data_IF_015908953444
#
_entry.id   IF_015908953444
#
_cell.length_a   1.000
_cell.length_b   1.000
_cell.length_c   1.000
_cell.angle_alpha   90.00
_cell.angle_beta   90.00
_cell.angle_gamma   90.00
#
_symmetry.space_group_name_H-M   'P 1'
#
loop_
_entity.id
_entity.type
_entity.pdbx_description
1 polymer ?
#
# COMPACT_ATOMS: atom_id res chain seq x y z
N UNK A 1 -18.59 -1.09 9.63
CA UNK A 1 -17.83 -1.61 8.73
C UNK A 1 -16.37 -0.61 8.43
N UNK A 2 -15.49 -1.10 9.45
CA UNK A 2 -14.51 0.00 9.71
C UNK A 2 -13.41 -0.41 10.48
N UNK A 3 -11.90 -0.05 10.08
CA UNK A 3 -11.37 -0.32 11.19
C UNK A 3 -11.53 0.11 12.60
N UNK A 4 -11.24 -0.01 13.35
CA UNK A 4 -11.39 0.09 15.05
C UNK A 4 -10.71 1.33 15.07
N UNK A 5 -11.42 2.63 15.26
CA UNK A 5 -10.47 3.59 15.85
C UNK A 5 -9.61 3.87 16.62
N UNK A 6 -9.82 3.06 17.41
CA UNK A 6 -9.00 2.86 18.93
C UNK A 6 -7.91 2.62 18.67
N UNK A 7 -7.57 1.28 17.81
CA UNK A 7 -6.39 0.54 17.06
C UNK A 7 -6.05 1.50 15.62
N UNK A 8 -6.37 2.63 15.04
CA UNK A 8 -5.79 2.83 14.23
C UNK A 8 -5.05 4.21 15.41
N UNK A 9 -5.72 4.73 16.55
CA UNK A 9 -5.33 5.82 17.53
C UNK A 9 -3.61 5.14 17.90
N UNK A 10 -4.12 4.14 18.35
CA UNK A 10 -2.93 3.67 19.17
C UNK A 10 -1.73 3.36 18.21
N UNK A 11 -2.25 2.57 16.84
CA UNK A 11 -1.12 2.75 15.46
C UNK A 11 -0.48 4.16 15.51
N UNK A 12 -1.05 5.11 15.13
CA UNK A 12 -0.80 6.49 14.73
C UNK A 12 0.00 7.17 15.83
N UNK A 13 -0.05 6.65 17.01
CA UNK A 13 0.70 6.93 18.07
C UNK A 13 2.02 6.91 18.54
N UNK A 14 2.09 4.88 18.10
CA UNK A 14 3.29 4.19 18.06
C UNK A 14 4.39 4.87 17.09
N UNK A 15 3.64 5.38 15.44
CA UNK A 15 4.34 5.69 14.30
C UNK A 15 5.17 7.20 14.60
N UNK A 16 4.28 7.80 15.34
CA UNK A 16 4.94 9.33 15.81
C UNK A 16 5.95 9.55 16.68
N UNK A 17 6.06 7.86 17.21
CA UNK A 17 7.31 7.74 18.05
C UNK A 17 8.61 7.14 17.32
N UNK A 18 8.09 6.52 16.47
CA UNK A 18 9.32 6.31 15.28
C UNK A 18 9.89 7.21 14.82
N UNK A 19 11.80 6.79 14.34
CA UNK A 19 12.76 7.75 13.39
C UNK A 19 12.40 7.79 12.03
N UNK A 20 12.05 6.98 11.54
CA UNK A 20 11.77 6.48 10.54
C UNK A 20 11.04 7.69 9.23
N UNK A 21 11.86 8.31 8.71
CA UNK A 21 11.22 9.11 7.41
C UNK A 21 10.61 8.08 7.03
N UNK A 22 10.53 6.98 6.45
CA UNK A 22 9.52 6.72 5.58
C UNK A 22 8.07 6.45 5.98
N UNK A 23 7.92 6.14 7.45
CA UNK A 23 7.17 5.95 8.16
C UNK A 23 6.47 6.91 8.53
N UNK A 24 6.86 8.11 8.33
CA UNK A 24 6.65 9.65 8.78
C UNK A 24 6.01 10.15 7.34
N UNK A 25 6.49 9.46 6.37
CA UNK A 25 5.45 10.05 4.95
C UNK A 25 4.39 9.04 4.90
N UNK A 26 4.55 7.97 5.30
CA UNK A 26 3.44 7.26 5.34
C UNK A 26 1.86 7.68 5.80
N UNK A 27 2.74 8.13 7.01
CA UNK A 27 1.85 8.26 8.25
C UNK A 27 0.65 9.94 7.60
N UNK A 28 1.50 10.62 6.59
CA UNK A 28 1.39 11.66 6.34
C UNK A 28 0.30 11.72 5.24
N UNK A 29 0.19 10.81 4.33
CA UNK A 29 -0.73 10.46 3.09
C UNK A 29 -2.49 10.11 4.09
N UNK A 30 -2.38 10.30 4.95
CA UNK A 30 -3.91 9.74 6.05
C UNK A 30 -4.11 10.45 7.12
N UNK A 31 -2.94 11.22 7.51
CA UNK A 31 -3.34 11.91 8.75
C UNK A 31 -3.79 11.11 9.67
N UNK A 32 -4.24 9.88 9.98
CA UNK A 32 -4.69 9.35 10.87
C UNK A 32 -6.44 9.26 10.65
N UNK A 33 -6.61 9.62 9.31
CA UNK A 33 -8.42 10.10 9.08
C UNK A 33 -8.39 8.11 7.96
N UNK A 34 -9.66 7.81 8.12
CA UNK A 34 -10.28 6.68 7.62
C UNK A 34 -10.79 6.98 6.32
N UNK A 35 -11.56 8.26 6.34
CA UNK A 35 -12.41 8.20 5.28
C UNK A 35 -11.61 9.09 3.85
N UNK A 36 -10.54 9.19 3.91
CA UNK A 36 -10.02 9.35 2.72
C UNK A 36 -8.52 9.12 2.69
N UNK A 37 -8.62 8.05 1.58
CA UNK A 37 -7.62 6.32 1.43
C UNK A 37 -7.09 6.68 0.22
N UNK A 38 -7.87 6.82 -0.66
CA UNK A 38 -7.04 6.63 -1.85
C UNK A 38 -6.43 7.75 -2.20
N UNK A 39 -5.03 7.90 -2.54
CA UNK A 39 -3.93 8.88 -2.54
C UNK A 39 -3.75 9.07 -4.07
N UNK A 40 -4.14 8.72 -5.30
CA UNK A 40 -3.91 8.41 -6.31
C UNK A 40 -4.89 7.08 -6.92
N UNK A 41 -5.13 7.44 -8.60
CA UNK A 41 -5.80 5.72 -9.11
C UNK A 41 -4.86 4.76 -9.00
N UNK A 42 -5.92 3.83 -7.49
CA UNK A 42 -5.49 2.17 -7.19
C UNK A 42 -4.65 2.62 -6.34
N UNK A 43 -3.64 2.88 -6.07
CA UNK A 43 -2.71 3.63 -4.60
C UNK A 43 -4.24 4.00 -3.19
N UNK A 44 -3.93 3.03 -2.38
CA UNK A 44 -4.61 2.94 -1.61
C UNK A 44 -3.95 2.95 0.18
N UNK A 45 -3.75 4.40 0.61
CA UNK A 45 -3.23 4.07 2.08
C UNK A 45 -3.48 3.56 2.90
N UNK A 46 -4.78 3.18 3.14
CA UNK A 46 -5.70 2.60 4.49
C UNK A 46 -4.82 0.94 5.41
N UNK A 47 -3.37 0.67 4.63
CA UNK A 47 -3.13 -0.72 5.31
C UNK A 47 -2.06 0.10 6.09
N UNK A 48 -1.50 1.58 5.72
CA UNK A 48 -0.74 2.56 7.26
C UNK A 48 -1.73 3.07 7.66
N UNK A 49 -2.99 2.30 8.18
CA UNK A 49 -3.70 2.81 9.29
C UNK A 49 -3.34 2.40 10.83
N UNK A 50 -2.93 0.95 10.39
CA UNK A 50 -2.39 0.03 11.37
C UNK A 50 -1.40 -0.87 11.51
N UNK A 51 -0.49 -0.89 10.16
CA UNK A 51 0.54 -1.47 9.60
C UNK A 51 1.88 -0.27 9.78
N UNK A 52 2.68 -0.68 10.36
CA UNK A 52 4.01 -0.06 10.01
C UNK A 52 4.57 -0.15 8.70
N UNK A 53 5.89 0.25 8.27
CA UNK A 53 6.23 0.18 7.00
C UNK A 53 5.97 1.82 5.76
N UNK A 54 6.51 1.19 4.94
CA UNK A 54 6.15 2.15 3.51
C UNK A 54 5.34 1.11 2.64
N UNK A 55 4.09 1.72 3.17
CA UNK A 55 3.03 1.41 2.28
C UNK A 55 2.00 1.78 1.53
N UNK A 56 1.88 1.65 0.87
CA UNK A 56 -0.07 2.04 -0.20
C UNK A 56 -0.13 0.33 -0.50
N UNK A 57 -1.41 -0.10 -0.99
CA UNK A 57 -1.83 -0.98 -1.45
C UNK A 57 -1.80 -0.35 -2.95
N UNK A 58 -1.90 -1.16 -4.04
CA UNK A 58 -2.45 -0.93 -5.21
C UNK A 58 -3.79 -1.79 -5.24
N UNK A 59 -4.96 -1.50 -5.48
CA UNK A 59 -6.07 -2.02 -5.69
C UNK A 59 -6.79 -1.92 -6.63
N UNK A 60 -7.51 -2.48 -7.44
CA UNK A 60 -8.02 -2.79 -8.36
C UNK A 60 -7.82 -3.73 -9.12
N UNK A 61 -8.57 -4.04 -10.15
CA UNK A 61 -8.46 -4.95 -11.22
C UNK A 61 -7.17 -5.78 -11.75
N UNK A 62 -6.66 -7.06 -11.85
CA UNK A 62 -5.21 -7.16 -12.54
C UNK A 62 -4.65 -6.38 -13.43
N UNK A 63 -5.22 -6.38 -14.87
CA UNK A 63 -5.16 -5.37 -15.81
C UNK A 63 -4.29 -3.64 -14.80
N UNK A 64 -5.31 -3.56 -14.15
CA UNK A 64 -5.18 -1.81 -13.43
C UNK A 64 -3.32 -1.99 -12.40
N UNK A 65 -3.35 -3.38 -12.02
CA UNK A 65 -2.51 -3.15 -10.98
C UNK A 65 -1.29 -3.36 -11.67
N UNK A 66 -1.43 -4.16 -12.98
CA UNK A 66 -0.05 -4.34 -14.16
C UNK A 66 0.16 -2.87 -15.05
N UNK A 67 -1.14 -2.59 -15.19
CA UNK A 67 -0.64 -0.80 -15.52
C UNK A 67 -0.26 0.10 -14.45
N UNK A 68 -0.18 0.06 -13.58
CA UNK A 68 0.57 0.87 -12.19
C UNK A 68 1.71 0.21 -11.76
N UNK A 69 2.13 -1.22 -11.90
CA UNK A 69 3.31 -1.56 -11.89
C UNK A 69 3.91 -1.35 -12.68
N UNK A 70 3.84 -1.36 -14.42
CA UNK A 70 4.24 -0.87 -15.35
C UNK A 70 4.97 0.36 -15.41
N UNK A 71 3.80 1.72 -15.15
CA UNK A 71 4.04 3.16 -14.71
C UNK A 71 5.31 3.34 -13.89
N UNK A 72 5.56 2.46 -12.40
CA UNK A 72 6.75 2.83 -11.68
C UNK A 72 8.17 2.23 -12.64
N UNK A 73 8.19 1.40 -13.37
CA UNK A 73 9.02 0.63 -14.31
C UNK A 73 9.40 1.56 -15.02
N UNK A 74 8.42 2.71 -15.78
CA UNK A 74 8.59 3.37 -16.93
C UNK A 74 9.69 4.76 -16.45
N UNK A 75 9.43 4.63 -15.06
CA UNK A 75 9.97 5.68 -13.66
C UNK A 75 11.38 5.37 -13.56
N UNK A 76 12.06 3.85 -13.98
CA UNK A 76 13.19 2.94 -13.39
C UNK A 76 12.99 2.58 -12.58
N UNK A 77 11.69 2.13 -11.75
CA UNK A 77 11.46 1.15 -10.22
C UNK A 77 11.86 -0.30 -11.40
N UNK A 78 12.64 -1.02 -10.82
CA UNK A 78 13.12 -2.31 -11.54
C UNK A 78 12.69 -3.43 -10.90
N UNK A 79 12.89 -3.57 -9.20
CA UNK A 79 12.23 -4.35 -7.95
C UNK A 79 10.83 -3.78 -7.50
N UNK A 80 10.16 -4.64 -7.54
CA UNK A 80 9.02 -4.64 -6.73
C UNK A 80 8.61 -6.14 -5.47
N UNK A 81 9.25 -5.15 -4.57
CA UNK A 81 8.36 -6.11 -3.23
C UNK A 81 7.24 -5.88 -3.00
N UNK A 82 6.45 -7.22 -3.28
CA UNK A 82 4.88 -7.27 -3.12
C UNK A 82 4.79 -8.53 -1.99
N UNK A 83 3.49 -7.69 -0.89
CA UNK A 83 3.00 -8.42 -0.07
C UNK A 83 1.31 -8.35 -0.09
N UNK A 84 0.61 -8.95 0.38
CA UNK A 84 -1.05 -9.08 -0.03
C UNK A 84 -1.12 -10.19 0.74
N UNK A 85 -2.80 -10.62 0.98
CA UNK A 85 -3.13 -11.49 2.23
C UNK A 85 -4.89 -11.99 1.51
N UNK A 86 -4.85 -13.19 2.22
CA UNK A 86 -3.72 -13.86 2.20
C UNK A 86 -2.58 -14.44 1.60
N UNK A 87 -1.34 -14.85 2.18
CA UNK A 87 -0.08 -14.69 1.31
C UNK A 87 0.05 -15.38 -0.34
N UNK A 88 -0.55 -16.97 0.50
CA UNK A 88 0.04 -18.37 -0.91
C UNK A 88 -1.40 -17.72 -1.90
N UNK A 89 -2.05 -17.24 -1.48
CA UNK A 89 -3.35 -17.52 -2.79
C UNK A 89 -3.39 -16.52 -3.26
N UNK A 90 -3.19 -15.09 -2.87
CA UNK A 90 -2.01 -13.72 -3.62
C UNK A 90 -1.49 -13.75 -4.00
N UNK A 91 -0.47 -14.87 -3.43
CA UNK A 91 0.77 -15.02 -4.48
C UNK A 91 0.98 -15.58 -6.05
N UNK A 92 -0.31 -16.57 -5.67
CA UNK A 92 -0.60 -17.01 -6.82
C UNK A 92 -1.69 -16.53 -7.99
N UNK A 93 -2.86 -15.57 -7.59
CA UNK A 93 -3.16 -14.84 -8.32
C UNK A 93 -2.16 -13.79 -8.86
N UNK A 94 -1.06 -12.86 -7.79
CA UNK A 94 -0.50 -12.27 -8.55
C UNK A 94 0.30 -13.05 -9.88
N UNK A 95 1.05 -14.23 -9.82
CA UNK A 95 2.13 -14.88 -10.57
C UNK A 95 0.61 -15.25 -11.51
N UNK A 96 -0.34 -15.29 -11.80
CA UNK A 96 -1.48 -15.41 -12.89
C UNK A 96 -1.93 -15.01 -13.77
N UNK A 97 -1.99 -13.57 -13.21
CA UNK A 97 -2.73 -12.76 -13.95
C UNK A 97 -2.13 -11.48 -13.42
N UNK A 98 -0.89 -11.27 -13.74
CA UNK A 98 -0.24 -9.97 -13.39
C UNK A 98 1.10 -10.03 -13.92
N UNK A 99 1.19 -9.40 -15.57
CA UNK A 99 2.47 -9.94 -16.17
C UNK A 99 3.42 -9.18 -15.47
N UNK A 100 4.80 -9.42 -15.69
CA UNK A 100 5.69 -8.31 -15.53
C UNK A 100 5.44 -7.60 -16.16
N UNK A 101 6.19 -5.87 -15.08
CA UNK A 101 6.01 -4.76 -15.99
C UNK A 101 6.82 -4.34 -17.04
N UNK A 102 6.55 -3.76 -18.38
CA UNK A 102 7.55 -3.57 -19.09
C UNK A 102 7.78 -2.09 -18.75
N UNK A 103 9.19 -2.08 -18.81
CA UNK A 103 10.17 -0.67 -18.90
C UNK A 103 10.28 0.15 -20.57
#
# INVERSE_FOLDING_TARGET
>A
MGMDPARIAAAQQRFAQMESVGQARMAALHGGRADSLVVAPNPWAGVGLVREGAGTALVGSYAEVAARLSEYAALGVDEFILSAWPHLEEARRVGEHVPPPVG
#
